data_IF_345112773017
#
_entry.id   IF_345112773017
#
_cell.length_a   1.000
_cell.length_b   1.000
_cell.length_c   1.000
_cell.angle_alpha   90.00
_cell.angle_beta   90.00
_cell.angle_gamma   90.00
#
_symmetry.space_group_name_H-M   'P 1'
#
loop_
_entity.id
_entity.type
_entity.pdbx_description
1 polymer ?
#
# COMPACT_ATOMS: atom_id res chain seq x y z
N UNK A 1 17.57 -2.35 -15.94
CA UNK A 1 16.43 -3.18 -16.79
C UNK A 1 15.66 -1.71 -16.64
N UNK A 2 15.17 -0.98 -17.94
CA UNK A 2 15.02 0.47 -18.07
C UNK A 2 14.20 0.77 -17.51
N UNK A 3 13.00 0.16 -16.95
CA UNK A 3 11.34 -0.11 -16.57
C UNK A 3 11.42 0.10 -15.23
N UNK A 4 12.40 0.26 -14.19
CA UNK A 4 12.43 0.57 -13.23
C UNK A 4 13.00 1.97 -12.54
N UNK A 5 13.05 2.88 -13.68
CA UNK A 5 13.39 4.30 -12.92
C UNK A 5 15.10 4.85 -13.31
N UNK A 6 15.75 5.85 -13.45
CA UNK A 6 16.86 6.01 -13.47
C UNK A 6 18.12 5.27 -12.99
N UNK A 7 17.58 4.63 -11.90
CA UNK A 7 18.89 4.09 -10.81
C UNK A 7 19.01 2.58 -11.40
N UNK A 8 17.83 2.17 -12.06
CA UNK A 8 17.89 0.80 -12.38
C UNK A 8 18.96 -0.01 -12.69
N UNK A 9 20.38 0.79 -12.85
CA UNK A 9 21.42 0.01 -13.15
C UNK A 9 22.36 -0.63 -11.72
N UNK A 10 21.40 -0.73 -10.65
CA UNK A 10 21.95 -1.70 -9.61
C UNK A 10 21.84 -3.78 -10.66
N UNK A 11 22.55 -4.12 -10.26
CA UNK A 11 23.42 -5.31 -10.62
C UNK A 11 21.77 -6.50 -10.18
N UNK A 12 21.20 -7.32 -10.98
CA UNK A 12 20.02 -7.92 -10.77
C UNK A 12 20.75 -8.78 -9.27
N UNK A 13 19.53 -8.58 -8.00
CA UNK A 13 19.92 -9.55 -6.97
C UNK A 13 19.84 -10.75 -7.55
N UNK A 14 20.49 -11.59 -6.74
CA UNK A 14 20.51 -13.08 -6.92
C UNK A 14 19.42 -13.86 -6.13
N UNK A 15 18.57 -14.86 -6.71
CA UNK A 15 17.46 -15.52 -6.61
C UNK A 15 17.32 -15.89 -4.57
N UNK A 16 18.54 -16.49 -4.33
CA UNK A 16 18.73 -16.48 -2.93
C UNK A 16 18.67 -15.13 -1.99
N UNK A 17 19.49 -13.46 -3.10
CA UNK A 17 19.07 -12.74 -2.24
C UNK A 17 17.41 -12.06 -2.17
N UNK A 18 17.03 -12.60 -3.32
CA UNK A 18 15.22 -11.99 -3.27
C UNK A 18 14.49 -12.88 -1.97
N UNK A 19 15.12 -14.54 -2.11
CA UNK A 19 13.98 -15.25 -0.79
C UNK A 19 14.54 -14.28 0.49
N UNK A 20 15.32 -14.52 0.42
CA UNK A 20 16.05 -13.60 2.30
C UNK A 20 15.31 -12.56 1.97
N UNK A 21 15.02 -11.76 0.94
CA UNK A 21 14.57 -10.39 1.48
C UNK A 21 12.95 -10.57 1.67
N UNK A 22 12.18 -11.75 1.01
CA UNK A 22 11.05 -11.93 0.98
C UNK A 22 10.81 -12.99 2.18
N UNK A 23 11.51 -13.51 2.90
CA UNK A 23 11.37 -13.90 4.17
C UNK A 23 11.48 -13.03 5.23
N UNK A 24 12.38 -12.33 5.19
CA UNK A 24 12.19 -10.76 5.83
C UNK A 24 10.91 -9.89 6.18
N UNK A 25 10.51 -9.72 4.88
CA UNK A 25 9.32 -9.15 5.27
C UNK A 25 8.19 -9.77 5.51
N UNK A 26 8.04 -11.15 5.14
CA UNK A 26 6.97 -12.30 6.10
C UNK A 26 7.18 -11.95 7.63
N UNK A 27 8.29 -11.95 8.20
CA UNK A 27 8.83 -11.83 9.21
C UNK A 27 7.98 -10.35 10.09
N UNK A 28 8.55 -9.34 9.46
CA UNK A 28 8.29 -8.36 10.11
C UNK A 28 6.26 -8.36 9.90
N UNK A 29 6.12 -8.59 9.11
CA UNK A 29 4.42 -8.69 8.66
C UNK A 29 4.01 -9.83 10.03
N UNK A 30 4.49 -10.50 10.19
CA UNK A 30 3.87 -11.36 11.17
C UNK A 30 3.76 -10.52 12.72
N UNK A 31 4.95 -10.50 13.00
CA UNK A 31 5.04 -9.53 14.43
C UNK A 31 4.17 -8.19 13.92
N UNK A 32 4.08 -7.43 12.99
CA UNK A 32 3.14 -6.39 13.14
C UNK A 32 1.72 -7.02 13.38
N UNK A 33 1.09 -7.87 12.42
CA UNK A 33 0.00 -8.99 12.77
C UNK A 33 -0.45 -9.34 14.14
N UNK A 34 0.53 -9.36 15.49
CA UNK A 34 0.88 -9.61 17.16
C UNK A 34 0.29 -7.93 17.48
N UNK A 35 0.66 -6.90 17.02
CA UNK A 35 0.73 -5.92 17.21
C UNK A 35 -0.87 -5.03 16.64
N UNK A 36 -1.21 -5.71 16.11
CA UNK A 36 -2.76 -5.03 15.11
C UNK A 36 -3.39 -3.70 15.22
N UNK A 37 -3.56 -4.25 17.24
CA UNK A 37 -4.29 -3.11 17.47
C UNK A 37 -4.21 -2.55 17.68
N UNK A 38 -2.49 -2.16 18.55
CA UNK A 38 -1.84 -0.52 18.48
C UNK A 38 -1.36 0.02 17.30
N UNK A 39 -1.40 -0.76 16.27
CA UNK A 39 -1.27 -0.33 14.60
C UNK A 39 -2.65 0.04 14.55
N UNK A 40 -3.48 -0.37 14.76
CA UNK A 40 -4.91 0.19 14.11
C UNK A 40 -5.11 1.72 14.82
N UNK A 41 -4.65 1.75 16.68
CA UNK A 41 -4.79 3.03 16.74
C UNK A 41 -3.80 4.48 16.86
N UNK A 42 -3.15 3.47 16.41
CA UNK A 42 -1.38 4.62 15.84
C UNK A 42 -1.85 5.40 14.66
N UNK A 43 -2.40 4.75 13.53
CA UNK A 43 -2.87 5.15 12.35
C UNK A 43 -4.81 5.39 11.96
N UNK A 44 -5.05 5.81 13.33
CA UNK A 44 -6.81 5.67 12.80
C UNK A 44 -6.60 7.46 12.17
N UNK A 45 -5.91 8.43 12.07
CA UNK A 45 -5.90 9.61 11.25
C UNK A 45 -5.12 9.09 10.17
N UNK A 46 -5.10 8.02 9.41
CA UNK A 46 -4.87 7.65 7.77
C UNK A 46 -3.55 8.59 7.59
N UNK A 47 -4.10 9.39 6.65
CA UNK A 47 -2.86 9.92 5.73
C UNK A 47 -2.67 11.12 6.08
N UNK A 48 -2.80 11.70 7.35
CA UNK A 48 -1.86 12.32 8.60
C UNK A 48 -1.21 11.57 9.26
N UNK A 49 -1.04 10.42 9.44
CA UNK A 49 -0.31 9.47 9.99
C UNK A 49 0.89 8.73 9.52
N UNK A 50 1.95 9.80 9.61
CA UNK A 50 3.12 8.83 9.47
C UNK A 50 3.87 7.38 9.50
N UNK A 51 3.28 6.95 10.50
CA UNK A 51 2.92 5.26 10.88
C UNK A 51 2.23 5.03 9.89
N UNK A 52 1.36 5.34 9.54
CA UNK A 52 0.33 5.16 8.42
C UNK A 52 0.71 4.27 7.16
N UNK A 53 1.75 6.05 6.38
CA UNK A 53 2.44 5.68 5.43
C UNK A 53 3.26 4.74 5.31
N UNK A 54 4.18 4.50 6.35
CA UNK A 54 5.44 3.34 6.43
C UNK A 54 5.28 2.36 6.47
N UNK A 55 3.91 1.87 7.05
CA UNK A 55 3.69 0.31 7.41
C UNK A 55 2.40 -0.25 6.00
N UNK A 56 1.73 1.15 5.03
CA UNK A 56 1.74 0.44 3.76
C UNK A 56 2.69 0.20 2.90
N UNK A 57 4.01 0.46 2.95
CA UNK A 57 5.13 0.48 1.84
C UNK A 57 5.27 -1.02 1.71
N UNK A 58 5.07 -2.15 2.69
CA UNK A 58 5.58 -2.99 2.45
C UNK A 58 4.15 -3.75 2.95
N UNK A 59 3.25 -3.46 2.23
CA UNK A 59 1.39 -4.30 2.79
C UNK A 59 0.66 -4.25 0.96
N UNK A 60 0.02 -5.33 0.84
CA UNK A 60 -0.71 -5.63 -0.29
C UNK A 60 -2.24 -4.57 0.44
N UNK A 61 -2.59 -3.49 0.49
CA UNK A 61 -3.70 -2.60 1.38
C UNK A 61 -5.18 -3.47 0.08
N UNK A 62 -6.20 -3.48 0.91
CA UNK A 62 -7.25 -3.54 0.21
C UNK A 62 -7.90 -3.33 -0.71
N UNK A 63 -7.47 -2.01 -1.29
CA UNK A 63 -7.48 -1.56 -2.90
C UNK A 63 -7.05 -1.93 -3.79
N UNK A 64 -5.70 -2.80 -3.26
CA UNK A 64 -4.99 -3.72 -4.49
C UNK A 64 -5.14 -5.11 -4.18
N UNK A 65 -5.78 -5.20 -3.02
CA UNK A 65 -5.72 -6.78 -3.02
C UNK A 65 -6.28 -7.73 -4.06
N UNK A 66 -7.74 -6.82 -4.39
CA UNK A 66 -9.05 -8.00 -5.44
C UNK A 66 -8.11 -7.79 -6.55
N UNK A 67 -7.09 -7.17 -6.96
CA UNK A 67 -6.67 -6.69 -8.47
C UNK A 67 -5.74 -7.53 -8.35
N UNK A 68 -4.45 -7.97 -7.38
CA UNK A 68 -3.68 -8.87 -7.41
C UNK A 68 -4.69 -10.51 -7.51
N UNK A 69 -5.20 -10.68 -6.69
CA UNK A 69 -5.98 -11.59 -6.96
C UNK A 69 -6.43 -12.48 -7.99
N UNK A 70 -7.23 -11.03 -8.94
CA UNK A 70 -7.02 -11.20 -9.79
C UNK A 70 -6.58 -11.56 -11.20
N UNK A 71 -5.33 -11.12 -10.87
CA UNK A 71 -4.28 -11.99 -12.43
C UNK A 71 -4.05 -13.30 -12.36
N UNK A 72 -4.20 -13.41 -13.37
CA UNK A 72 -4.31 -14.60 -14.20
C UNK A 72 -2.54 -14.88 -14.60
N UNK A 73 -2.37 -16.29 -14.87
CA UNK A 73 -1.01 -16.76 -14.92
C UNK A 73 -0.04 -16.24 -15.97
N UNK A 74 -1.19 -15.84 -17.12
CA UNK A 74 -0.98 -15.35 -18.57
C UNK A 74 -0.65 -13.70 -18.67
N UNK A 75 -1.58 -12.87 -17.69
CA UNK A 75 -1.34 -11.59 -17.60
C UNK A 75 0.09 -11.07 -16.91
N UNK A 76 0.96 -10.30 -17.98
CA UNK A 76 2.11 -9.90 -17.14
C UNK A 76 2.27 -8.87 -15.90
N UNK A 77 2.49 -9.24 -14.91
CA UNK A 77 2.46 -8.70 -13.51
C UNK A 77 2.81 -6.98 -12.86
N UNK A 78 3.54 -7.28 -14.62
CA UNK A 78 4.91 -5.70 -14.41
C UNK A 78 4.13 -4.74 -14.21
N UNK A 79 2.96 -4.24 -14.96
CA UNK A 79 2.11 -3.21 -14.85
C UNK A 79 1.19 -2.71 -13.50
N UNK A 80 0.71 -4.24 -12.77
CA UNK A 80 0.56 -3.57 -11.48
C UNK A 80 1.19 -3.68 -10.39
N UNK A 81 2.48 -4.33 -10.91
CA UNK A 81 3.49 -4.23 -9.69
C UNK A 81 4.25 -2.45 -9.70
N UNK A 82 4.72 -2.03 -10.87
CA UNK A 82 4.67 -0.78 -11.47
C UNK A 82 3.18 0.08 -10.57
N UNK A 83 2.73 -0.31 -10.52
CA UNK A 83 1.62 0.72 -9.92
C UNK A 83 1.70 0.43 -8.70
N UNK A 84 1.87 -0.55 -8.05
CA UNK A 84 1.78 -0.61 -6.47
C UNK A 84 2.96 0.09 -5.77
N UNK A 85 4.33 -0.22 -6.71
CA UNK A 85 5.32 0.40 -6.66
C UNK A 85 5.72 1.83 -6.22
N UNK A 86 4.91 2.56 -7.44
CA UNK A 86 4.94 3.72 -7.97
C UNK A 86 3.30 4.07 -8.14
N UNK A 87 2.83 4.54 -7.05
CA UNK A 87 1.38 5.42 -7.23
C UNK A 87 1.73 6.38 -7.67
N UNK A 88 0.43 6.99 -8.88
CA UNK A 88 0.43 8.22 -9.37
C UNK A 88 -0.01 9.11 -8.23
N UNK A 89 0.59 10.56 -8.10
CA UNK A 89 0.17 11.50 -7.15
C UNK A 89 -1.28 11.74 -7.62
N UNK A 90 -2.44 11.68 -7.24
CA UNK A 90 -3.83 11.44 -7.19
C UNK A 90 -4.47 13.11 -6.36
N UNK A 91 -3.67 14.04 -5.48
CA UNK A 91 -4.13 14.79 -4.69
C UNK A 91 -4.91 16.17 -5.49
N UNK A 92 -4.26 16.37 -6.42
CA UNK A 92 -4.50 17.41 -7.53
C UNK A 92 -6.31 17.44 -7.96
N UNK A 93 -6.29 15.70 -8.21
CA UNK A 93 -7.87 16.29 -8.80
C UNK A 93 -8.98 16.21 -7.83
N UNK A 94 -9.72 17.28 -8.49
CA UNK A 94 -11.08 17.72 -7.39
C UNK A 94 -11.91 16.62 -6.24
N UNK A 95 -12.14 15.54 -7.44
CA UNK A 95 -13.42 14.42 -6.82
C UNK A 95 -12.75 14.04 -5.46
N UNK A 96 -11.07 13.84 -5.48
CA UNK A 96 -9.98 13.05 -4.46
C UNK A 96 -10.41 14.21 -3.43
N UNK A 97 -10.13 15.08 -3.71
CA UNK A 97 -10.09 16.42 -2.51
C UNK A 97 -11.50 16.60 -1.89
N UNK A 98 -12.80 16.45 -2.59
CA UNK A 98 -13.42 16.61 -2.22
C UNK A 98 -14.49 15.27 -1.31
N UNK A 99 -13.79 13.74 -1.84
CA UNK A 99 -13.91 13.09 -1.17
C UNK A 99 -13.00 12.97 0.64
N UNK A 100 -11.45 13.36 0.61
CA UNK A 100 -11.21 13.99 1.91
C UNK A 100 -11.52 14.64 2.29
N UNK A 101 -12.09 15.91 2.02
CA UNK A 101 -12.83 16.50 2.89
C UNK A 101 -14.28 16.27 3.36
N UNK A 102 -14.66 15.52 2.79
CA UNK A 102 -15.98 15.25 3.43
C UNK A 102 -16.02 13.67 4.26
N UNK A 103 -15.41 13.34 4.09
CA UNK A 103 -15.21 11.97 4.75
C UNK A 103 -15.69 12.41 6.58
N UNK A 104 -15.10 13.31 7.27
CA UNK A 104 -15.44 14.05 8.44
C UNK A 104 -17.06 14.06 8.53
N UNK A 105 -17.47 15.03 7.82
CA UNK A 105 -19.10 14.88 7.79
C UNK A 105 -19.93 13.89 7.78
N UNK A 106 -19.33 12.73 7.02
CA UNK A 106 -19.87 11.84 6.54
C UNK A 106 -19.96 10.76 7.51
N UNK A 107 -19.15 10.65 8.03
CA UNK A 107 -18.69 9.85 9.31
C UNK A 107 -19.89 10.88 10.47
N UNK A 108 -19.79 11.54 10.87
CA UNK A 108 -20.48 12.07 12.13
C UNK A 108 -22.11 12.15 11.59
N UNK A 109 -22.50 12.26 10.32
CA UNK A 109 -23.99 11.92 10.06
C UNK A 109 -24.46 10.33 10.17
N UNK A 110 -23.54 9.67 9.45
CA UNK A 110 -23.32 8.35 9.60
C UNK A 110 -24.01 7.66 11.11
N UNK A 111 -23.21 8.45 12.59
CA UNK A 111 -23.31 8.25 13.87
C UNK A 111 -24.71 8.41 14.46
N UNK A 112 -25.44 9.31 13.43
CA UNK A 112 -26.98 9.97 13.91
C UNK A 112 -27.79 9.48 13.55
N UNK A 113 -27.92 8.46 12.37
CA UNK A 113 -28.91 7.85 12.00
C UNK A 113 -28.88 6.52 12.16
N UNK A 114 -27.90 5.96 13.37
CA UNK A 114 -27.78 4.87 13.94
C UNK A 114 -28.32 5.08 15.49
#
# INVERSE_FOLDING_TARGET
DVDYGPNADQAPMDADEIEKCGERVLEELRKEATNRINIEKETRSQHESHMWHEIRKNRLTASNFGRVCRLGPATLSKNTVKSILYPPDLSHRQDIQYGRNSEALAREKYKQEV
#
